data_IF_110425717362
#
_entry.id   IF_110425717362
#
_cell.length_a   1.000
_cell.length_b   1.000
_cell.length_c   1.000
_cell.angle_alpha   90.00
_cell.angle_beta   90.00
_cell.angle_gamma   90.00
#
_symmetry.space_group_name_H-M   'P 1'
#
loop_
_entity.id
_entity.type
_entity.pdbx_description
1 polymer ?
#
# COMPACT_ATOMS: atom_id res chain seq x y z
N UNK A 1 -10.93 -19.39 1.20
CA UNK A 1 -9.55 -19.39 0.96
C UNK A 1 -8.41 -20.23 1.90
N UNK A 2 -7.94 -21.29 1.38
CA UNK A 2 -6.83 -21.94 2.54
C UNK A 2 -5.09 -21.47 2.09
N UNK A 3 -4.97 -20.20 1.57
CA UNK A 3 -3.85 -20.30 1.30
C UNK A 3 -3.07 -18.68 2.42
N UNK A 4 -1.86 -18.64 2.12
CA UNK A 4 -1.52 -17.15 2.76
C UNK A 4 -2.34 -15.85 2.35
N UNK A 5 -2.66 -15.15 3.39
CA UNK A 5 -3.43 -14.22 2.82
C UNK A 5 -2.83 -12.71 3.96
N UNK A 6 -1.68 -11.52 3.18
CA UNK A 6 -1.72 -10.55 3.73
C UNK A 6 -2.59 -9.62 3.72
N UNK A 7 -3.24 -8.84 4.66
CA UNK A 7 -3.88 -7.45 4.38
C UNK A 7 -3.06 -6.61 5.77
N UNK A 8 -4.15 -5.32 5.27
CA UNK A 8 -3.76 -4.20 6.37
C UNK A 8 -2.12 -3.33 5.80
N UNK A 9 -1.71 -4.29 4.92
CA UNK A 9 -0.26 -3.62 4.29
C UNK A 9 0.08 -2.12 4.57
N UNK A 10 0.70 -1.87 5.13
CA UNK A 10 1.11 -0.08 5.31
C UNK A 10 2.44 0.06 4.94
N UNK A 11 2.99 1.35 4.35
CA UNK A 11 2.13 1.87 3.57
C UNK A 11 1.00 1.90 2.96
N UNK A 12 -0.15 2.53 2.63
CA UNK A 12 -0.94 1.92 1.51
C UNK A 12 -0.44 2.51 0.06
N UNK A 13 -1.13 1.55 -0.73
CA UNK A 13 -0.93 2.21 -2.45
C UNK A 13 -0.65 4.23 -2.39
N UNK A 14 -2.32 4.47 -2.56
CA UNK A 14 -2.85 5.80 -2.12
C UNK A 14 -1.24 7.04 -1.59
N UNK A 15 -0.81 6.18 -0.54
CA UNK A 15 0.06 7.80 0.02
C UNK A 15 1.51 7.41 -0.53
N UNK A 16 1.57 6.37 -1.52
CA UNK A 16 2.91 5.97 -2.15
C UNK A 16 4.25 5.24 -1.08
N UNK A 17 3.37 4.17 -0.91
CA UNK A 17 3.76 3.09 0.01
C UNK A 17 4.02 2.10 -0.76
N UNK A 18 5.00 1.16 -0.53
CA UNK A 18 5.68 0.47 -1.47
C UNK A 18 4.74 -0.94 -2.41
N UNK A 19 3.65 -1.07 -1.83
CA UNK A 19 2.90 -1.94 -2.58
C UNK A 19 2.64 -1.38 -3.72
N UNK A 20 2.63 -0.09 -3.81
CA UNK A 20 1.75 0.56 -5.00
C UNK A 20 3.40 1.02 -6.09
N UNK A 21 4.40 0.40 -6.09
CA UNK A 21 5.47 0.31 -6.74
C UNK A 21 5.58 -1.05 -7.47
N UNK A 22 4.35 -2.01 -7.11
CA UNK A 22 4.21 -3.56 -8.05
C UNK A 22 3.81 -3.80 -9.26
N UNK A 23 4.68 -4.22 -9.93
CA UNK A 23 4.26 -4.64 -11.48
C UNK A 23 3.97 -5.89 -11.59
N UNK A 24 3.14 -6.38 -12.36
CA UNK A 24 3.37 -7.80 -13.14
C UNK A 24 4.21 -8.61 -13.47
N UNK A 25 4.72 -9.40 -12.82
CA UNK A 25 6.40 -10.22 -13.04
C UNK A 25 7.41 -10.28 -11.65
N UNK A 26 6.82 -9.00 -10.67
CA UNK A 26 7.90 -8.56 -10.16
C UNK A 26 7.67 -10.59 -8.38
N UNK A 27 8.57 -10.39 -8.01
CA UNK A 27 8.85 -11.65 -7.07
C UNK A 27 8.32 -11.29 -5.66
N UNK A 28 7.74 -11.71 -4.84
CA UNK A 28 6.91 -11.05 -3.89
C UNK A 28 7.27 -12.60 -2.80
N UNK A 29 8.16 -12.45 -1.50
CA UNK A 29 8.42 -13.43 -0.81
C UNK A 29 7.85 -13.38 0.60
N UNK A 30 6.85 -14.39 0.78
CA UNK A 30 6.60 -14.29 2.41
C UNK A 30 7.38 -15.17 3.40
N UNK A 31 8.00 -14.75 4.40
CA UNK A 31 9.21 -15.24 5.27
C UNK A 31 8.59 -14.94 6.57
N UNK A 32 7.74 -16.88 6.78
CA UNK A 32 6.71 -16.50 7.72
C UNK A 32 7.50 -16.49 8.89
N UNK A 33 9.02 -17.21 9.12
CA UNK A 33 9.79 -17.67 10.13
C UNK A 33 10.70 -15.95 10.58
N UNK A 34 10.92 -15.29 9.87
CA UNK A 34 11.23 -13.49 10.40
C UNK A 34 10.04 -12.49 10.02
N UNK A 35 8.93 -12.82 9.88
CA UNK A 35 7.99 -12.20 9.43
C UNK A 35 7.54 -11.23 8.68
N UNK A 36 8.33 -11.49 7.39
CA UNK A 36 8.44 -10.58 6.47
C UNK A 36 7.92 -10.57 5.29
N UNK A 37 7.43 -9.72 4.53
CA UNK A 37 6.88 -9.59 3.20
C UNK A 37 7.61 -8.65 2.52
N UNK A 38 8.61 -9.30 1.25
CA UNK A 38 9.08 -8.52 0.72
C UNK A 38 9.28 -8.37 -0.50
N UNK A 39 9.22 -7.17 -1.32
CA UNK A 39 9.09 -7.23 -2.83
C UNK A 39 10.89 -7.01 -3.26
N UNK A 40 11.01 -8.43 -4.21
CA UNK A 40 12.21 -8.71 -4.62
C UNK A 40 12.62 -7.68 -5.55
N UNK A 41 13.04 -6.23 -5.59
CA UNK A 41 13.06 -5.52 -6.44
C UNK A 41 13.96 -4.38 -5.69
N UNK A 42 14.95 -4.38 -6.77
CA UNK A 42 15.71 -2.79 -6.05
C UNK A 42 15.32 -1.81 -6.10
N UNK A 43 15.74 -1.39 -4.52
CA UNK A 43 14.76 0.01 -4.13
C UNK A 43 14.99 0.96 -4.73
N UNK A 44 16.40 1.36 -5.43
CA UNK A 44 16.10 2.29 -6.66
C UNK A 44 15.15 1.98 -7.49
N UNK A 45 14.41 1.36 -8.12
CA UNK A 45 14.12 0.67 -8.79
C UNK A 45 12.22 1.09 -8.14
N UNK A 46 12.28 0.51 -7.40
CA UNK A 46 11.00 0.72 -6.23
C UNK A 46 10.88 2.29 -6.36
N UNK A 47 11.89 2.91 -6.01
CA UNK A 47 11.87 4.28 -5.72
C UNK A 47 11.37 5.52 -7.16
N UNK A 48 12.06 4.55 -8.22
CA UNK A 48 11.79 5.19 -9.47
C UNK A 48 10.20 5.16 -9.94
N UNK A 49 9.44 3.80 -9.32
CA UNK A 49 8.23 3.50 -10.02
C UNK A 49 7.37 4.63 -9.02
N UNK A 50 7.81 4.13 -7.70
CA UNK A 50 6.98 5.40 -7.05
C UNK A 50 6.72 6.76 -7.55
N UNK A 51 8.13 7.03 -7.87
CA UNK A 51 8.31 8.60 -8.20
C UNK A 51 7.61 9.15 -9.70
N UNK A 52 7.54 8.12 -10.72
CA UNK A 52 6.74 7.99 -11.88
C UNK A 52 5.23 7.34 -11.47
N UNK A 53 4.95 7.66 -10.67
CA UNK A 53 3.36 7.12 -10.41
C UNK A 53 2.47 8.12 -10.53
N UNK A 54 1.08 8.09 -10.93
CA UNK A 54 0.36 9.15 -10.47
C UNK A 54 -0.45 8.87 -9.48
N UNK A 55 -0.93 9.59 -8.35
CA UNK A 55 -1.63 9.68 -7.68
C UNK A 55 -3.40 9.39 -8.38
N UNK A 56 -4.33 7.87 -8.14
CA UNK A 56 -5.41 8.05 -8.57
C UNK A 56 -6.26 9.22 -8.10
N UNK A 57 -7.29 10.06 -8.61
CA UNK A 57 -7.99 11.17 -7.83
C UNK A 57 -8.95 10.48 -7.56
N UNK A 58 -9.32 11.03 -5.90
CA UNK A 58 -10.26 10.37 -5.04
C UNK A 58 -11.81 9.46 -6.02
N UNK A 59 -11.93 9.15 -5.52
CA UNK A 59 -13.18 8.51 -6.41
C UNK A 59 -14.38 8.93 -5.65
N UNK A 60 -14.51 9.52 -4.45
CA UNK A 60 -15.68 10.32 -3.83
C UNK A 60 -14.82 11.89 -3.30
N UNK A 61 -15.66 12.94 -3.85
CA UNK A 61 -14.66 14.93 -3.70
C UNK A 61 -15.26 14.80 -2.61
N UNK A 62 -16.67 14.80 -2.59
CA UNK A 62 -17.65 15.19 -1.51
C UNK A 62 -18.49 14.14 -1.01
N UNK A 63 -19.22 14.52 0.39
CA UNK A 63 -19.84 13.55 1.32
C UNK A 63 -18.72 12.67 2.50
N UNK A 64 -19.61 11.85 2.92
CA UNK A 64 -18.86 11.26 4.12
C UNK A 64 -17.98 10.17 3.70
N UNK A 65 -17.38 10.16 2.60
CA UNK A 65 -16.44 9.28 2.29
C UNK A 65 -15.75 10.18 1.61
N UNK A 66 -15.18 11.65 1.05
CA UNK A 66 -14.39 12.53 0.73
C UNK A 66 -13.83 12.87 2.64
N UNK A 67 -14.71 13.28 3.42
CA UNK A 67 -14.53 13.27 5.08
C UNK A 67 -13.42 12.18 5.42
N UNK A 68 -14.06 10.94 5.23
CA UNK A 68 -13.51 10.17 5.61
C UNK A 68 -11.66 9.40 5.03
N UNK A 69 -11.65 10.07 3.58
CA UNK A 69 -10.31 9.59 3.11
C UNK A 69 -9.62 11.11 3.70
N UNK A 70 -9.93 11.80 3.84
CA UNK A 70 -9.08 13.67 4.75
C UNK A 70 -8.66 12.49 5.88
N UNK A 71 -9.33 12.02 6.85
CA UNK A 71 -9.19 12.39 8.30
C UNK A 71 -8.77 11.22 8.24
N UNK A 72 -8.56 9.84 8.05
CA UNK A 72 -8.55 8.69 8.13
C UNK A 72 -6.70 8.08 8.66
N UNK A 73 -6.19 7.45 9.57
CA UNK A 73 -5.15 7.11 9.76
C UNK A 73 -4.58 6.12 9.21
N UNK A 74 -3.55 6.08 8.76
CA UNK A 74 -3.06 4.13 8.20
C UNK A 74 -3.56 3.09 8.87
N UNK A 75 -3.20 1.69 8.37
CA UNK A 75 -4.28 0.78 8.77
C UNK A 75 -3.43 0.13 9.87
N UNK A 76 -2.10 -0.11 9.59
CA UNK A 76 -1.22 0.42 11.37
C UNK A 76 -1.12 0.94 12.22
N UNK A 77 -1.99 1.81 11.89
CA UNK A 77 -2.27 3.08 12.89
C UNK A 77 -3.90 2.89 13.79
N UNK A 78 -4.43 1.61 13.26
CA UNK A 78 -6.11 1.77 13.46
C UNK A 78 -7.10 1.94 12.69
N UNK A 79 -6.96 2.66 11.86
CA UNK A 79 -8.06 3.76 10.69
C UNK A 79 -8.54 4.11 11.43
N UNK A 80 -7.96 5.24 12.76
CA UNK A 80 -9.09 5.80 13.29
C UNK A 80 -9.02 7.43 12.64
N UNK A 81 -10.16 8.07 12.64
CA UNK A 81 -10.09 9.10 11.88
C UNK A 81 -10.09 10.65 13.11
N UNK A 82 -9.23 11.46 12.76
CA UNK A 82 -8.78 12.58 13.36
C UNK A 82 -9.23 14.23 12.79
#
# INVERSE_FOLDING_TARGET
TRGLMAGHVAPEAAVGGPIGAVEEGDMIVFDIENRQLNLEVDPAEVERRLANRKPLPPRYEHGVFAKYAKLVTQADQGAITR
#
